data_IF_557684234658
#
_entry.id   IF_557684234658
#
_cell.length_a   1.000
_cell.length_b   1.000
_cell.length_c   1.000
_cell.angle_alpha   90.00
_cell.angle_beta   90.00
_cell.angle_gamma   90.00
#
_symmetry.space_group_name_H-M   'P 1'
#
loop_
_entity.id
_entity.type
_entity.pdbx_description
1 polymer ?
#
# COMPACT_ATOMS: atom_id res chain seq x y z
N UNK A 1 -6.04 21.31 -12.79
CA UNK A 1 -6.28 20.19 -13.60
C UNK A 1 -5.46 18.95 -13.16
N UNK A 2 -6.40 17.40 -12.91
CA UNK A 2 -5.64 16.56 -12.29
C UNK A 2 -4.60 16.21 -13.30
N UNK A 3 -3.22 15.46 -12.63
CA UNK A 3 -2.02 15.25 -13.04
C UNK A 3 -1.59 13.87 -12.44
N UNK A 4 -1.83 13.68 -11.99
CA UNK A 4 -1.66 11.94 -10.84
C UNK A 4 -2.70 11.22 -10.06
N UNK A 5 -2.97 10.16 -10.13
CA UNK A 5 -3.71 9.24 -9.61
C UNK A 5 -2.71 8.37 -8.55
N UNK A 6 -2.89 8.19 -7.46
CA UNK A 6 -2.28 7.21 -6.48
C UNK A 6 -3.28 6.11 -5.86
N UNK A 7 -2.50 5.01 -5.97
CA UNK A 7 -3.52 4.05 -5.14
C UNK A 7 -3.07 3.46 -3.82
N UNK A 8 -3.92 2.94 -3.29
CA UNK A 8 -3.61 1.55 -2.12
C UNK A 8 -3.08 0.41 -2.42
N UNK A 9 -2.57 -0.44 -2.28
CA UNK A 9 -2.29 -1.79 -3.01
C UNK A 9 -3.29 -3.08 -2.06
N UNK A 10 -3.35 -3.48 -0.86
CA UNK A 10 -4.22 -4.53 -0.74
C UNK A 10 -4.86 -4.48 -0.01
N UNK A 11 -6.38 -4.37 -0.85
CA UNK A 11 -7.79 -4.66 -0.37
C UNK A 11 -8.39 -3.97 -1.85
N UNK A 12 -7.05 -3.00 -1.95
CA UNK A 12 -7.74 -1.91 -3.30
C UNK A 12 -7.21 -2.61 -4.80
N UNK A 13 -5.87 -3.15 -5.24
CA UNK A 13 -5.43 -3.58 -6.15
C UNK A 13 -5.08 -4.89 -5.78
N UNK A 14 -4.56 -5.39 -5.01
CA UNK A 14 -4.23 -6.95 -4.47
C UNK A 14 -5.34 -7.39 -3.62
N UNK A 15 -5.40 -8.69 -3.57
CA UNK A 15 -6.24 -9.71 -3.03
C UNK A 15 -4.92 -10.59 -2.45
N UNK A 16 -4.96 -10.21 -0.54
CA UNK A 16 -3.60 -10.69 0.23
C UNK A 16 -4.72 -11.31 0.91
N UNK A 17 -4.22 -12.60 1.68
CA UNK A 17 -4.60 -13.13 2.48
C UNK A 17 -3.09 -13.59 3.06
N UNK A 18 -2.70 -14.13 4.16
CA UNK A 18 -1.45 -14.51 4.91
C UNK A 18 -2.14 -14.83 6.40
N UNK A 19 -1.34 -15.70 6.43
CA UNK A 19 -1.11 -17.50 7.70
C UNK A 19 -0.16 -16.86 8.76
N UNK A 20 0.52 -15.94 8.88
CA UNK A 20 1.46 -15.39 10.14
C UNK A 20 1.43 -16.04 11.33
N UNK A 21 0.30 -16.27 11.93
CA UNK A 21 0.38 -16.44 13.14
C UNK A 21 0.05 -18.19 13.43
N UNK A 22 -0.44 -19.14 12.32
CA UNK A 22 -0.92 -20.23 12.15
C UNK A 22 1.11 -20.89 12.33
N UNK A 23 0.73 -22.59 12.79
CA UNK A 23 1.81 -23.13 12.78
C UNK A 23 2.26 -23.94 11.46
N UNK A 24 1.67 -24.47 10.43
CA UNK A 24 2.34 -24.94 9.17
C UNK A 24 3.25 -23.82 8.33
N UNK A 25 3.43 -22.73 8.60
CA UNK A 25 4.32 -21.89 7.63
C UNK A 25 5.21 -22.23 8.23
N UNK A 26 5.74 -21.84 8.97
CA UNK A 26 7.03 -22.36 10.21
C UNK A 26 7.64 -23.52 10.00
N UNK A 27 7.25 -24.83 9.61
CA UNK A 27 7.64 -25.81 9.16
C UNK A 27 8.18 -25.79 7.28
N UNK A 28 7.54 -25.49 6.96
CA UNK A 28 8.15 -24.67 5.77
C UNK A 28 9.54 -23.78 5.78
N UNK A 29 9.30 -23.02 6.01
CA UNK A 29 10.57 -22.25 7.00
C UNK A 29 11.78 -23.09 7.59
N UNK A 30 11.15 -23.78 8.66
CA UNK A 30 12.26 -24.74 9.21
C UNK A 30 13.31 -25.98 8.09
N UNK A 31 12.40 -26.19 7.18
CA UNK A 31 12.74 -27.19 6.05
C UNK A 31 13.74 -26.18 5.26
N UNK A 32 13.63 -24.69 5.12
CA UNK A 32 14.19 -23.99 4.16
C UNK A 32 15.89 -23.51 4.68
N UNK A 33 15.08 -23.65 6.24
CA UNK A 33 16.64 -23.74 6.97
C UNK A 33 17.70 -24.31 7.31
N UNK A 34 17.06 -25.56 7.02
CA UNK A 34 17.64 -27.14 6.95
C UNK A 34 18.55 -27.18 6.18
N UNK A 35 17.87 -26.91 4.71
CA UNK A 35 18.72 -27.26 3.81
C UNK A 35 20.18 -25.99 3.94
N UNK A 36 19.94 -25.08 4.43
CA UNK A 36 20.80 -24.16 5.28
C UNK A 36 21.77 -24.72 6.28
N UNK A 37 21.55 -25.64 6.63
CA UNK A 37 22.45 -26.49 7.92
C UNK A 37 22.12 -25.47 9.33
N UNK A 38 20.85 -24.95 9.39
CA UNK A 38 20.66 -24.38 10.32
C UNK A 38 19.16 -25.10 11.17
N UNK A 39 19.38 -25.78 12.18
CA UNK A 39 18.25 -26.46 12.53
C UNK A 39 17.39 -25.41 13.95
N UNK A 40 15.93 -25.25 13.19
CA UNK A 40 14.81 -24.65 14.38
C UNK A 40 13.50 -25.29 14.16
N UNK A 41 12.91 -25.79 15.14
CA UNK A 41 11.52 -26.45 15.33
C UNK A 41 10.96 -25.20 15.08
N UNK A 42 9.52 -25.70 14.24
CA UNK A 42 8.39 -24.41 14.13
C UNK A 42 7.93 -23.72 14.81
N UNK A 43 7.75 -24.45 16.34
CA UNK A 43 7.31 -23.92 17.37
C UNK A 43 8.16 -22.54 17.53
N UNK A 44 9.80 -23.06 17.78
CA UNK A 44 10.88 -21.54 18.26
C UNK A 44 10.64 -21.07 16.96
N UNK A 45 10.58 -21.10 15.91
CA UNK A 45 10.64 -20.01 14.67
C UNK A 45 9.36 -19.44 14.72
N UNK A 46 7.98 -19.79 15.44
CA UNK A 46 6.57 -19.18 15.57
C UNK A 46 6.82 -17.93 16.75
N UNK A 47 7.57 -18.76 17.70
CA UNK A 47 8.13 -17.79 19.02
C UNK A 47 8.30 -16.63 19.10
N UNK A 48 10.06 -16.97 17.98
CA UNK A 48 11.13 -15.68 17.96
C UNK A 48 10.16 -14.79 16.62
N UNK A 49 9.46 -14.92 15.87
CA UNK A 49 8.67 -13.79 14.80
C UNK A 49 7.85 -13.27 15.74
N UNK A 50 7.27 -14.09 16.54
CA UNK A 50 6.18 -13.33 17.48
C UNK A 50 6.16 -12.27 18.43
N UNK A 51 7.39 -13.02 18.98
CA UNK A 51 8.31 -12.12 19.78
C UNK A 51 8.91 -11.03 19.65
N UNK A 52 9.58 -11.46 18.42
CA UNK A 52 10.20 -9.92 17.83
C UNK A 52 9.52 -8.86 17.50
N UNK A 53 8.28 -9.41 16.50
CA UNK A 53 7.15 -8.20 16.32
C UNK A 53 7.04 -7.69 17.28
N UNK A 54 6.31 -8.46 18.59
CA UNK A 54 5.85 -7.78 19.80
C UNK A 54 6.32 -6.55 20.22
N UNK A 55 8.03 -6.84 20.43
CA UNK A 55 9.19 -6.15 20.72
C UNK A 55 9.46 -5.25 20.52
N UNK A 56 9.46 -5.15 19.12
CA UNK A 56 9.70 -4.40 18.17
C UNK A 56 8.59 -2.90 18.22
N UNK A 57 7.20 -3.31 18.40
CA UNK A 57 6.15 -2.78 18.14
C UNK A 57 6.20 -2.03 19.38
N UNK A 58 6.38 -2.47 20.47
CA UNK A 58 6.97 -1.60 21.74
C UNK A 58 7.64 -0.65 22.03
N UNK A 59 8.40 -0.45 20.54
CA UNK A 59 9.31 0.64 20.49
C UNK A 59 9.02 2.17 19.40
N UNK A 60 7.62 1.62 19.48
CA UNK A 60 6.88 2.61 18.65
C UNK A 60 6.33 3.71 20.12
N UNK A 61 6.53 5.02 19.47
CA UNK A 61 6.35 6.13 20.28
C UNK A 61 4.95 6.91 19.69
N UNK A 62 5.03 6.97 18.46
CA UNK A 62 3.48 7.71 17.92
C UNK A 62 2.63 7.12 17.40
N UNK A 63 1.23 7.29 16.96
CA UNK A 63 0.34 6.74 16.35
C UNK A 63 1.09 6.39 14.78
N UNK A 64 0.53 5.55 14.44
CA UNK A 64 0.86 5.31 12.82
C UNK A 64 2.21 5.18 12.36
N UNK A 65 3.11 4.85 13.33
CA UNK A 65 4.27 4.45 13.02
C UNK A 65 4.62 2.89 12.66
N UNK A 66 5.65 2.50 11.66
CA UNK A 66 5.50 1.39 11.11
C UNK A 66 6.80 0.90 11.20
N UNK A 67 6.82 -0.47 11.66
CA UNK A 67 8.15 -1.11 12.04
C UNK A 67 8.68 -1.87 10.47
N UNK A 68 10.04 -1.88 10.57
CA UNK A 68 10.55 -2.80 9.35
C UNK A 68 10.81 -4.43 9.75
N UNK A 69 10.18 -4.70 9.16
CA UNK A 69 9.74 -6.57 9.52
C UNK A 69 11.39 -6.89 9.27
N UNK A 70 12.25 -6.45 8.86
CA UNK A 70 14.18 -7.01 8.30
C UNK A 70 14.63 -7.50 9.68
N UNK A 71 14.19 -6.18 10.50
CA UNK A 71 14.65 -6.18 12.16
C UNK A 71 14.39 -7.57 12.56
N UNK A 72 12.96 -7.55 12.95
CA UNK A 72 12.83 -9.34 13.17
C UNK A 72 13.28 -10.18 12.34
N UNK A 73 13.92 -10.15 11.46
CA UNK A 73 14.29 -11.11 10.73
C UNK A 73 15.68 -11.45 11.21
N UNK A 74 16.64 -10.14 11.08
CA UNK A 74 17.52 -10.37 11.43
C UNK A 74 17.92 -10.97 12.99
N UNK A 75 16.46 -10.66 14.15
CA UNK A 75 16.79 -11.06 15.39
C UNK A 75 16.57 -12.48 15.22
N UNK A 76 15.62 -13.27 15.13
CA UNK A 76 15.47 -14.64 14.52
C UNK A 76 16.73 -15.34 13.73
N UNK A 77 17.71 -15.18 12.82
CA UNK A 77 18.82 -15.48 12.44
C UNK A 77 19.58 -15.49 13.23
N UNK A 78 19.74 -14.24 14.10
CA UNK A 78 21.01 -14.08 14.98
C UNK A 78 20.86 -15.12 16.23
N UNK A 79 19.43 -15.39 16.77
CA UNK A 79 19.31 -15.89 17.86
C UNK A 79 19.66 -17.40 17.34
N UNK A 80 19.51 -17.87 16.04
CA UNK A 80 19.56 -19.32 15.51
C UNK A 80 21.00 -19.63 15.07
N UNK A 81 21.90 -18.67 15.32
CA UNK A 81 23.17 -18.62 15.66
C UNK A 81 24.14 -18.14 14.61
N UNK A 82 23.01 -17.00 14.15
CA UNK A 82 23.77 -16.46 12.78
C UNK A 82 24.56 -15.15 13.07
N UNK A 83 25.63 -14.92 13.73
CA UNK A 83 25.93 -13.67 14.45
C UNK A 83 25.82 -12.45 13.73
N UNK A 84 26.45 -12.29 12.20
CA UNK A 84 25.99 -11.14 11.50
C UNK A 84 25.64 -11.61 10.07
N UNK A 85 23.86 -11.73 10.20
CA UNK A 85 23.45 -12.10 8.65
C UNK A 85 23.51 -11.19 7.99
N UNK A 86 24.06 -11.53 6.86
CA UNK A 86 24.04 -10.29 5.08
C UNK A 86 22.80 -9.88 5.22
N UNK A 87 22.37 -8.83 4.54
CA UNK A 87 21.47 -8.41 4.11
C UNK A 87 20.93 -9.29 2.78
N UNK A 88 21.25 -9.81 2.17
CA UNK A 88 20.66 -10.89 1.36
C UNK A 88 19.91 -11.78 1.91
N UNK A 89 20.49 -12.93 3.17
CA UNK A 89 20.41 -13.42 3.43
C UNK A 89 18.99 -13.32 4.22
N UNK A 90 18.96 -11.61 4.66
CA UNK A 90 17.95 -11.32 5.46
C UNK A 90 16.72 -11.26 4.51
N UNK A 91 16.64 -10.82 3.36
CA UNK A 91 15.64 -10.95 2.51
C UNK A 91 15.52 -11.86 1.75
N UNK A 92 16.34 -12.90 1.82
CA UNK A 92 15.94 -14.53 1.26
C UNK A 92 14.96 -15.14 2.12
N UNK A 93 15.57 -14.95 3.62
CA UNK A 93 14.97 -15.53 4.50
C UNK A 93 13.56 -14.76 4.42
N UNK A 94 12.88 -13.89 4.70
CA UNK A 94 11.98 -12.77 4.03
C UNK A 94 10.92 -13.19 3.40
N UNK A 95 11.75 -13.80 2.38
CA UNK A 95 10.79 -14.03 0.82
C UNK A 95 10.21 -15.21 0.83
N UNK A 96 11.24 -16.57 1.89
CA UNK A 96 10.51 -17.80 2.42
C UNK A 96 9.67 -18.11 3.04
N UNK A 97 10.09 -16.77 4.59
CA UNK A 97 8.84 -16.92 5.15
C UNK A 97 7.23 -15.94 4.52
N UNK A 98 7.75 -14.67 3.62
CA UNK A 98 6.14 -14.64 3.00
C UNK A 98 5.71 -15.54 2.08
N UNK A 99 5.85 -16.18 1.40
CA UNK A 99 5.67 -17.60 0.60
C UNK A 99 4.87 -18.93 1.33
N UNK A 100 6.14 -19.20 2.69
CA UNK A 100 5.05 -19.90 3.33
C UNK A 100 4.17 -19.35 3.97
N UNK A 101 3.94 -18.02 4.29
CA UNK A 101 2.68 -17.69 4.98
C UNK A 101 1.64 -17.07 4.24
N UNK A 102 1.72 -16.85 2.51
CA UNK A 102 1.22 -16.69 2.12
C UNK A 102 0.02 -17.47 1.54
N UNK A 103 -1.30 -17.07 1.59
CA UNK A 103 -2.47 -17.82 1.30
C UNK A 103 -2.91 -17.97 -0.26
N UNK A 104 -3.06 -16.59 -0.48
CA UNK A 104 -3.26 -15.78 -1.80
C UNK A 104 -2.62 -14.70 -1.83
N UNK A 105 -2.49 -14.41 -3.37
CA UNK A 105 -2.08 -13.01 -3.68
C UNK A 105 -2.33 -12.78 -5.21
N UNK A 106 -3.40 -12.14 -5.56
CA UNK A 106 -3.52 -11.84 -7.05
C UNK A 106 -4.38 -10.42 -7.17
N UNK A 107 -4.12 -10.37 -8.76
CA UNK A 107 -5.04 -8.90 -8.86
C UNK A 107 -6.56 -8.64 -8.44
N UNK A 108 -6.88 -7.59 -7.90
CA UNK A 108 -8.55 -7.76 -7.65
C UNK A 108 -9.11 -7.35 -9.49
N UNK A 109 -10.27 -7.79 -9.60
CA UNK A 109 -10.90 -8.01 -10.91
C UNK A 109 -11.00 -6.22 -11.92
N UNK A 110 -10.34 -6.43 -12.62
CA UNK A 110 -10.21 -5.11 -13.56
C UNK A 110 -8.93 -4.20 -13.10
N UNK A 111 -8.19 -4.40 -11.91
CA UNK A 111 -7.09 -3.85 -10.90
C UNK A 111 -5.85 -3.66 -12.52
N UNK A 112 -5.18 -4.53 -13.34
CA UNK A 112 -4.53 -4.48 -14.32
C UNK A 112 -4.96 -3.33 -15.25
N UNK A 113 -6.46 -3.76 -16.02
CA UNK A 113 -7.25 -3.02 -16.74
C UNK A 113 -7.04 -1.53 -16.85
N UNK A 114 -7.47 -1.25 -15.43
CA UNK A 114 -7.21 0.61 -14.44
C UNK A 114 -5.96 1.02 -14.74
N UNK A 115 -4.81 0.43 -14.43
CA UNK A 115 -3.73 1.38 -14.53
C UNK A 115 -3.27 1.43 -15.71
N UNK A 116 -3.46 0.05 -16.61
CA UNK A 116 -2.84 0.14 -18.08
C UNK A 116 -3.75 1.30 -18.78
N UNK A 117 -4.99 1.41 -18.22
CA UNK A 117 -5.63 3.00 -19.34
C UNK A 117 -5.41 3.98 -18.36
N UNK A 118 -5.58 4.25 -17.11
CA UNK A 118 -5.04 5.72 -16.34
C UNK A 118 -3.28 6.02 -16.99
N UNK A 119 -2.53 4.89 -17.31
CA UNK A 119 -1.19 5.17 -17.21
C UNK A 119 -0.98 6.19 -18.17
N UNK A 120 -1.80 5.88 -19.75
CA UNK A 120 -1.74 6.59 -20.68
C UNK A 120 -1.74 8.27 -20.67
N UNK A 121 -2.58 8.65 -19.86
CA UNK A 121 -3.02 10.06 -19.67
C UNK A 121 -2.41 10.76 -18.22
N UNK A 122 -2.23 10.38 -17.17
CA UNK A 122 -2.04 9.89 -15.61
C UNK A 122 -0.88 9.58 -15.13
N UNK A 123 -0.21 10.37 -14.37
CA UNK A 123 1.20 9.79 -13.85
C UNK A 123 0.85 8.52 -12.80
N UNK A 124 0.95 7.82 -12.21
CA UNK A 124 0.41 7.00 -11.49
C UNK A 124 1.28 6.45 -10.23
N UNK A 125 1.00 6.47 -8.88
CA UNK A 125 1.49 6.38 -8.08
C UNK A 125 0.96 5.42 -6.49
N UNK A 126 1.90 4.40 -6.29
CA UNK A 126 1.43 3.23 -5.08
C UNK A 126 1.79 4.02 -4.00
N UNK A 127 0.76 4.14 -3.04
CA UNK A 127 0.91 4.09 -1.04
C UNK A 127 0.24 3.26 -0.02
N UNK A 128 1.15 1.89 0.14
CA UNK A 128 0.84 1.38 0.88
C UNK A 128 1.20 0.80 2.09
N UNK A 129 0.20 0.60 2.72
CA UNK A 129 0.65 0.05 4.12
C UNK A 129 1.32 -1.57 4.22
N UNK A 130 2.77 -1.75 4.01
CA UNK A 130 3.01 -3.10 3.02
C UNK A 130 4.61 -2.76 3.87
N UNK A 131 5.35 -4.38 3.62
CA UNK A 131 6.94 -4.34 4.16
C UNK A 131 7.62 -4.99 2.29
N UNK A 132 8.08 -3.98 2.45
CA UNK A 132 9.05 -3.80 0.96
C UNK A 132 9.86 -5.21 0.50
N UNK A 133 10.47 -5.85 1.65
CA UNK A 133 10.56 -6.79 1.67
C UNK A 133 9.59 -7.77 0.89
N UNK A 134 8.64 -8.12 1.80
CA UNK A 134 7.82 -8.73 0.21
C UNK A 134 7.07 -8.25 -0.46
N UNK A 135 6.53 -6.99 -0.62
CA UNK A 135 5.67 -5.85 -1.09
C UNK A 135 6.30 -5.78 -2.84
N UNK A 136 7.78 -5.75 -3.46
CA UNK A 136 8.07 -5.50 -4.23
C UNK A 136 8.43 -6.72 -5.00
N UNK A 137 8.66 -7.91 -4.25
CA UNK A 137 8.41 -9.20 -5.09
C UNK A 137 6.90 -9.98 -5.76
N UNK A 138 5.69 -9.30 -4.69
CA UNK A 138 4.82 -9.83 -5.42
C UNK A 138 4.46 -8.81 -6.28
N UNK A 139 4.34 -7.61 -6.08
CA UNK A 139 4.01 -6.54 -7.31
C UNK A 139 4.73 -7.25 -8.69
N UNK A 140 6.03 -7.73 -8.41
CA UNK A 140 6.44 -8.20 -9.44
C UNK A 140 6.33 -9.38 -10.27
N UNK A 141 5.80 -10.41 -9.28
CA UNK A 141 5.02 -11.75 -9.75
C UNK A 141 3.47 -11.25 -10.39
N UNK A 142 3.10 -10.48 -9.93
CA UNK A 142 1.91 -10.06 -10.15
C UNK A 142 1.87 -8.76 -11.57
N UNK A 143 3.39 -8.27 -12.02
CA UNK A 143 3.14 -7.66 -13.07
C UNK A 143 2.83 -6.61 -12.91
N UNK A 144 2.72 -5.89 -11.72
CA UNK A 144 1.94 -4.73 -11.41
C UNK A 144 3.15 -3.56 -11.05
N UNK A 145 4.16 -3.56 -11.60
CA UNK A 145 5.57 -2.84 -10.93
C UNK A 145 5.70 -1.11 -11.98
N UNK A 146 5.49 -1.72 -12.91
CA UNK A 146 5.86 -1.28 -14.37
C UNK A 146 4.90 0.05 -14.19
N UNK A 147 2.89 -0.01 -14.28
CA UNK A 147 2.62 1.14 -14.19
C UNK A 147 3.26 2.30 -13.34
N UNK A 148 3.47 2.28 -12.51
CA UNK A 148 4.11 2.79 -11.26
C UNK A 148 5.16 3.76 -11.27
N UNK A 149 5.23 5.30 -11.08
CA UNK A 149 6.39 6.02 -11.31
C UNK A 149 7.43 6.24 -10.09
N UNK A 150 6.19 5.73 -8.93
CA UNK A 150 6.74 5.86 -7.53
C UNK A 150 6.10 5.04 -6.96
N UNK A 151 6.66 4.24 -5.87
CA UNK A 151 6.15 2.60 -4.91
C UNK A 151 6.33 3.72 -3.89
N UNK A 152 5.54 3.97 -2.87
CA UNK A 152 6.27 4.47 -1.21
C UNK A 152 5.37 3.18 -0.34
N UNK A 153 5.66 2.33 0.55
CA UNK A 153 5.68 1.39 1.40
C UNK A 153 5.79 2.05 2.99
N UNK A 154 5.24 1.86 3.48
CA UNK A 154 5.54 1.98 5.12
C UNK A 154 6.35 1.60 6.22
N UNK A 155 7.12 0.50 5.57
CA UNK A 155 8.39 0.29 6.01
C UNK A 155 9.57 0.60 5.32
N UNK A 156 9.86 1.55 4.60
CA UNK A 156 10.90 2.54 4.26
C UNK A 156 10.56 3.88 4.89
N UNK A 157 9.29 4.58 5.12
CA UNK A 157 8.81 5.96 5.84
C UNK A 157 8.93 5.75 7.12
N UNK A 158 8.75 4.97 7.91
CA UNK A 158 8.39 4.29 9.37
C UNK A 158 6.68 4.66 9.87
N UNK A 159 6.00 4.97 8.76
CA UNK A 159 4.75 5.39 8.96
C UNK A 159 3.89 4.58 8.38
N UNK A 160 2.51 4.67 8.69
CA UNK A 160 1.28 4.39 7.69
C UNK A 160 0.54 5.58 7.80
N UNK A 161 -0.80 4.98 6.38
CA UNK A 161 -1.89 5.60 6.75
C UNK A 161 -2.96 5.32 7.88
N UNK A 162 -3.18 6.90 8.44
CA UNK A 162 -3.90 8.05 7.79
C UNK A 162 -2.71 9.29 7.62
N UNK A 163 -1.44 8.42 8.63
CA UNK A 163 0.02 9.71 8.72
C UNK A 163 -0.13 10.42 7.46
N UNK A 164 0.15 11.55 7.35
CA UNK A 164 0.56 12.08 6.47
C UNK A 164 1.71 12.57 5.71
N UNK A 165 2.84 11.94 6.28
CA UNK A 165 4.00 11.88 5.49
C UNK A 165 4.03 10.53 4.55
N UNK A 166 2.91 9.62 4.37
CA UNK A 166 2.80 8.48 3.61
C UNK A 166 2.36 9.04 2.17
N UNK A 167 1.29 10.42 2.52
CA UNK A 167 1.07 11.21 1.31
C UNK A 167 1.66 12.59 1.12
N UNK A 168 2.37 12.92 1.71
CA UNK A 168 3.69 14.50 0.81
C UNK A 168 4.69 13.31 0.20
N UNK A 169 5.17 12.10 0.90
CA UNK A 169 6.46 11.72 0.26
C UNK A 169 5.98 10.97 -1.28
N UNK A 170 4.65 10.70 -1.77
CA UNK A 170 4.25 10.87 -3.02
C UNK A 170 4.33 11.66 -3.69
N UNK A 171 3.55 12.66 -3.02
CA UNK A 171 3.04 14.32 -3.84
C UNK A 171 4.54 14.78 -3.92
N UNK A 172 5.43 14.78 -3.57
CA UNK A 172 6.98 15.20 -3.60
C UNK A 172 7.51 14.28 -4.36
N UNK A 173 7.53 13.48 -4.24
CA UNK A 173 8.05 12.31 -5.13
C UNK A 173 7.58 12.37 -7.04
N UNK A 174 6.63 12.78 -7.26
CA UNK A 174 5.63 12.99 -8.41
C UNK A 174 5.51 14.96 -8.76
N UNK A 175 6.05 15.56 -8.02
CA UNK A 175 5.84 16.95 -7.64
C UNK A 175 4.47 17.67 -8.26
N UNK A 176 3.77 16.92 -7.71
CA UNK A 176 2.40 17.08 -8.07
C UNK A 176 1.88 17.88 -6.78
N UNK A 177 0.57 19.09 -6.80
CA UNK A 177 0.46 19.52 -5.86
C UNK A 177 -1.00 18.60 -5.21
N UNK A 178 -1.63 18.90 -4.46
CA UNK A 178 -2.72 18.11 -3.43
C UNK A 178 -3.96 17.92 -4.72
N UNK A 179 -4.31 19.16 -4.71
CA UNK A 179 -5.37 19.62 -5.60
C UNK A 179 -5.74 19.08 -6.70
N UNK A 180 -4.28 18.59 -7.67
CA UNK A 180 -4.43 17.92 -8.88
C UNK A 180 -4.00 16.44 -8.84
N UNK A 181 -4.32 15.91 -7.67
CA UNK A 181 -4.27 14.65 -7.46
C UNK A 181 -5.37 13.58 -7.09
N UNK A 182 -5.50 12.65 -6.87
CA UNK A 182 -6.85 11.22 -6.67
C UNK A 182 -5.62 10.13 -6.17
N UNK A 183 -6.75 10.21 -5.17
CA UNK A 183 -6.45 8.71 -4.38
C UNK A 183 -7.57 8.11 -4.07
N UNK A 184 -7.27 6.84 -4.50
CA UNK A 184 -8.09 5.32 -4.68
C UNK A 184 -7.71 4.38 -3.61
N UNK A 185 -8.55 4.25 -2.97
CA UNK A 185 -8.27 3.45 -1.16
C UNK A 185 -9.41 2.73 -0.83
N UNK A 186 -9.62 1.45 -0.19
CA UNK A 186 -10.55 1.04 0.85
C UNK A 186 -11.21 1.24 1.91
N UNK A 187 -10.01 1.88 2.72
CA UNK A 187 -9.86 1.99 4.27
C UNK A 187 -10.65 3.56 4.16
N UNK A 188 -11.76 3.84 4.90
CA UNK A 188 -12.19 5.18 4.90
C UNK A 188 -11.25 6.18 6.25
N UNK A 189 -10.66 4.72 6.86
CA UNK A 189 -9.99 5.81 7.59
C UNK A 189 -8.33 6.05 7.82
N UNK A 190 -7.79 5.31 6.75
CA UNK A 190 -6.41 5.15 6.49
C UNK A 190 -6.23 5.99 5.19
N UNK A 191 -7.10 5.53 4.19
CA UNK A 191 -7.04 6.06 2.69
C UNK A 191 -7.68 7.23 2.57
N UNK A 192 -8.84 7.38 2.78
CA UNK A 192 -9.59 8.61 2.46
C UNK A 192 -9.52 9.65 3.79
N UNK A 193 -9.60 9.10 4.91
CA UNK A 193 -9.01 10.49 5.79
C UNK A 193 -7.99 11.02 5.62
N UNK A 194 -6.98 10.02 5.60
CA UNK A 194 -5.41 10.58 4.49
C UNK A 194 -5.22 11.02 3.95
N UNK A 195 -5.82 10.89 2.68
CA UNK A 195 -5.99 11.69 1.64
C UNK A 195 -6.69 12.89 1.62
N UNK A 196 -7.67 12.77 2.43
CA UNK A 196 -8.41 14.63 2.61
C UNK A 196 -7.96 15.47 3.30
N UNK A 197 -6.97 14.89 3.76
CA UNK A 197 -6.12 15.88 5.26
C UNK A 197 -5.18 16.33 4.50
N UNK A 198 -4.34 16.25 3.16
CA UNK A 198 -3.84 16.37 2.47
C UNK A 198 -4.30 17.36 1.42
N UNK A 199 -5.68 17.18 1.22
CA UNK A 199 -5.76 17.88 0.05
C UNK A 199 -6.17 17.38 -1.13
N UNK A 200 -6.00 16.27 -1.30
CA UNK A 200 -6.13 15.35 -2.33
C UNK A 200 -8.23 15.01 -2.54
N UNK A 201 -8.04 14.81 -4.08
CA UNK A 201 -9.32 14.16 -4.22
C UNK A 201 -9.43 12.68 -4.09
N UNK A 202 -10.84 12.18 -3.39
CA UNK A 202 -10.63 10.60 -3.14
C UNK A 202 -11.73 9.70 -3.38
N UNK A 203 -11.80 8.89 -4.24
CA UNK A 203 -12.56 7.74 -4.49
C UNK A 203 -11.95 6.46 -3.83
N UNK A 204 -13.22 6.10 -2.78
CA UNK A 204 -12.94 4.92 -1.69
C UNK A 204 -13.90 3.87 -2.92
N UNK A 205 -12.90 2.90 -2.64
CA UNK A 205 -12.91 1.49 -3.42
C UNK A 205 -14.14 0.28 -2.63
N UNK A 206 -15.51 0.11 -2.70
CA UNK A 206 -15.81 -0.54 -1.78
C UNK A 206 -17.32 -1.90 -1.50
N UNK A 207 -16.62 -2.82 -2.81
CA UNK A 207 -17.19 -3.79 -3.39
C UNK A 207 -18.52 -3.99 -2.81
N UNK A 208 -18.63 -3.92 -1.20
CA UNK A 208 -19.68 -4.30 -0.32
C UNK A 208 -20.46 -3.52 0.51
N UNK A 209 -21.22 -3.41 1.27
CA UNK A 209 -21.92 -2.74 1.94
C UNK A 209 -21.38 -1.22 2.22
N UNK A 210 -21.61 -0.28 2.49
CA UNK A 210 -20.93 0.87 2.65
C UNK A 210 -20.86 1.04 4.01
N UNK A 211 -19.47 1.23 4.83
CA UNK A 211 -19.82 2.21 6.07
C UNK A 211 -20.65 2.74 6.06
N UNK A 212 -21.28 2.82 7.63
CA UNK A 212 -21.81 4.09 8.07
C UNK A 212 -20.81 5.16 8.62
N UNK A 213 -20.14 4.95 9.20
CA UNK A 213 -18.91 5.85 10.03
C UNK A 213 -17.38 6.07 9.09
N UNK A 214 -17.12 7.54 9.27
CA UNK A 214 -15.77 7.92 8.64
C UNK A 214 -16.04 8.67 8.03
N UNK A 215 -15.12 9.42 7.08
CA UNK A 215 -14.90 10.68 6.34
C UNK A 215 -15.71 10.29 5.00
N UNK A 216 -16.91 11.43 4.79
CA UNK A 216 -17.23 10.93 3.76
C UNK A 216 -16.16 10.95 2.28
N UNK A 217 -15.79 10.18 1.29
CA UNK A 217 -14.98 10.30 -0.19
C UNK A 217 -15.84 11.26 -0.87
N UNK A 218 -14.61 11.77 -1.80
CA UNK A 218 -15.68 12.42 -3.13
C UNK A 218 -16.15 11.42 -3.92
N UNK A 219 -16.22 10.41 -3.82
CA UNK A 219 -16.66 9.48 -5.00
C UNK A 219 -16.45 8.18 -4.13
N UNK A 220 -17.94 6.99 -4.77
CA UNK A 220 -17.05 5.64 -4.17
C UNK A 220 -17.85 4.44 -5.16
N UNK A 221 -16.67 3.89 -5.39
CA UNK A 221 -17.32 3.00 -6.62
C UNK A 221 -17.43 1.39 -6.13
N UNK A 222 -17.88 0.44 -6.70
CA UNK A 222 -18.03 -1.00 -6.40
C UNK A 222 -17.34 -1.74 -7.32
N UNK A 223 -16.65 -1.40 -8.30
CA UNK A 223 -15.69 -1.80 -9.15
C UNK A 223 -14.51 -0.90 -9.88
N UNK A 224 -13.30 -1.05 -9.54
CA UNK A 224 -12.28 -0.25 -10.32
C UNK A 224 -12.07 0.13 -11.48
N UNK A 225 -13.12 -0.69 -12.40
CA UNK A 225 -13.53 -0.06 -14.18
C UNK A 225 -14.55 0.97 -14.07
N UNK A 226 -14.96 1.67 -12.61
CA UNK A 226 -15.47 2.73 -12.32
C UNK A 226 -14.78 3.96 -12.35
N UNK A 227 -13.33 3.63 -11.64
CA UNK A 227 -12.48 4.97 -11.19
C UNK A 227 -12.94 5.79 -12.43
N UNK A 228 -12.27 5.30 -13.49
CA UNK A 228 -11.76 5.93 -14.95
C UNK A 228 -12.83 7.43 -15.29
N UNK A 229 -14.07 7.09 -15.16
CA UNK A 229 -15.02 8.23 -15.01
C UNK A 229 -14.83 9.05 -14.35
N UNK A 230 -14.34 9.48 -12.48
CA UNK A 230 -14.41 9.84 -12.12
C UNK A 230 -12.91 10.73 -12.28
N UNK A 231 -11.79 10.11 -12.88
CA UNK A 231 -10.69 10.45 -12.85
C UNK A 231 -10.91 11.55 -14.19
N UNK A 232 -11.62 11.30 -15.27
CA UNK A 232 -11.77 11.71 -16.45
C UNK A 232 -12.61 13.29 -16.21
N UNK A 233 -14.10 13.11 -15.52
CA UNK A 233 -14.83 14.45 -15.34
C UNK A 233 -14.19 14.93 -14.26
N UNK A 234 -13.49 14.72 -13.06
CA UNK A 234 -12.24 16.08 -12.26
C UNK A 234 -11.19 16.35 -13.24
N UNK A 235 -10.64 15.74 -14.33
CA UNK A 235 -9.73 16.31 -15.15
C UNK A 235 -10.20 17.37 -16.30
N UNK A 236 -11.35 17.90 -16.54
CA UNK A 236 -12.22 18.34 -17.37
C UNK A 236 -12.00 19.80 -16.54
N UNK A 237 -11.57 20.88 -17.35
CA UNK A 237 -11.51 22.26 -16.92
C UNK A 237 -12.97 22.39 -16.58
N UNK A 238 -13.07 22.82 -15.68
CA UNK A 238 -14.98 23.67 -15.00
C UNK A 238 -15.38 24.65 -16.10
N UNK A 239 -16.07 24.25 -17.09
CA UNK A 239 -16.74 25.78 -17.98
C UNK A 239 -16.83 26.73 -16.98
N UNK A 240 -15.82 27.84 -16.80
CA UNK A 240 -16.34 28.85 -16.26
C UNK A 240 -17.31 29.48 -16.59
N UNK A 241 -18.93 29.82 -16.07
CA UNK A 241 -20.10 30.16 -16.22
C UNK A 241 -19.69 31.47 -17.08
N UNK A 242 -20.51 31.70 -18.40
CA UNK A 242 -20.31 32.64 -18.95
C UNK A 242 -20.71 33.93 -18.10
N UNK A 243 -20.23 35.15 -17.64
CA UNK A 243 -20.62 36.48 -17.35
C UNK A 243 -21.52 36.84 -18.19
N UNK A 244 -22.69 36.69 -18.64
CA UNK A 244 -23.07 37.49 -19.84
C UNK A 244 -23.09 39.25 -18.95
N UNK A 245 -22.31 39.56 -20.32
CA UNK A 245 -22.06 40.97 -19.72
C UNK A 245 -23.35 41.85 -20.00
N UNK A 246 -23.60 42.03 -19.00
CA UNK A 246 -24.78 43.19 -18.95
C UNK A 246 -24.53 44.37 -19.60
N UNK A 247 -24.93 44.79 -21.09
CA UNK A 247 -24.83 45.66 -21.48
C UNK A 247 -25.68 46.69 -20.82
N UNK A 248 -24.87 47.49 -20.34
CA UNK A 248 -25.82 48.89 -20.03
C UNK A 248 -26.03 49.94 -21.13
N UNK A 249 -27.21 49.52 -21.75
CA UNK A 249 -27.81 50.65 -22.60
C UNK A 249 -27.83 51.95 -21.88
N UNK A 250 -27.03 52.99 -21.77
CA UNK A 250 -27.66 54.48 -20.84
C UNK A 250 -28.17 54.95 -22.48
N UNK A 251 -29.16 55.61 -22.35
CA UNK A 251 -29.51 56.41 -23.03
C UNK A 251 -29.57 57.83 -22.31
#
# INVERSE_FOLDING_TARGET
MIQAVFFDLYGTLVDVQTNELELPPYERLAEWLSDRKVRATPAALQKLYTEGVTKLKATLTEPDMEIDIRTVFRGMLTDLGMAKPQPTLIEDFGWAFRRATRVKCHPIAGANDLLNRLKQDYRLGLVGDAQKIFTLKELEELRMVEPFENIILSSETGYRKPNKKMFDVVLQALEVAPEEAIFVGDSLMDDIAGAKAVGMRTVHYCPGPAPKDGPEPDARVKKLSEVVKFVEEWAEPMETPLVDEIMDEED
#
